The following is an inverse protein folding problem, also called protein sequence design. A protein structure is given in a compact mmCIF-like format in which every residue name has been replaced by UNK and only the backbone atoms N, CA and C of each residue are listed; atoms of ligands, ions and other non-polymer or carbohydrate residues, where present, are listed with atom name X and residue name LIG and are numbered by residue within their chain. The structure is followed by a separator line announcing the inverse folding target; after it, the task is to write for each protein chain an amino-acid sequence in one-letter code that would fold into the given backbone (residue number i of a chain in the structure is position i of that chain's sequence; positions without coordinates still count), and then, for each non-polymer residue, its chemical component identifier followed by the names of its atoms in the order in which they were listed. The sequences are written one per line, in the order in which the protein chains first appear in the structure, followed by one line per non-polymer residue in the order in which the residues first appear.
data_IF_352446806863
#
_entry.id   IF_352446806863
#
_cell.length_a   1.000
_cell.length_b   1.000
_cell.length_c   1.000
_cell.angle_alpha   90.00
_cell.angle_beta   90.00
_cell.angle_gamma   90.00
#
_symmetry.space_group_name_H-M   'P 1'
#
loop_
_entity.id
_entity.type
_entity.pdbx_description
1 polymer ?
#
# COMPACT_ATOMS: atom_id res chain seq x y z
N UNK A 1 -10.12 -17.30 0.97
CA UNK A 1 -9.84 -15.57 0.27
C UNK A 1 -9.32 -14.80 1.37
N UNK A 2 -9.22 -15.07 2.91
CA UNK A 2 -9.03 -14.06 3.90
C UNK A 2 -7.52 -13.92 3.46
N UNK A 3 -6.51 -14.76 2.92
CA UNK A 3 -5.17 -14.57 3.46
C UNK A 3 -4.36 -13.35 1.99
N UNK A 4 -5.46 -13.21 1.41
CA UNK A 4 -4.91 -12.17 0.23
C UNK A 4 -5.21 -10.61 0.83
N UNK A 5 -6.27 -10.27 1.61
CA UNK A 5 -6.35 -9.02 2.09
C UNK A 5 -5.11 -9.03 3.61
N UNK A 6 -4.90 -10.15 3.98
CA UNK A 6 -3.98 -9.45 5.31
C UNK A 6 -2.49 -10.00 4.55
N UNK A 7 -2.08 -10.03 3.66
CA UNK A 7 -0.99 -9.86 2.77
C UNK A 7 -0.87 -8.75 1.83
N UNK A 8 -1.78 -8.13 1.52
CA UNK A 8 -1.53 -7.01 0.92
C UNK A 8 -1.61 -5.66 2.15
N UNK A 9 -2.17 -5.72 3.28
CA UNK A 9 -2.04 -5.09 4.12
C UNK A 9 -1.04 -5.56 4.95
N UNK A 10 -0.51 -6.20 5.02
CA UNK A 10 0.95 -6.35 5.10
C UNK A 10 1.97 -5.92 4.18
N UNK A 11 2.06 -5.56 3.13
CA UNK A 11 2.52 -5.01 2.48
C UNK A 11 2.59 -3.76 2.49
N UNK A 12 1.41 -3.28 2.31
CA UNK A 12 0.99 -2.01 2.57
C UNK A 12 1.75 -0.93 3.89
N UNK A 13 2.14 -2.21 5.41
CA UNK A 13 2.63 -1.28 6.14
C UNK A 13 4.07 -1.15 5.95
N UNK A 14 4.80 -2.10 5.26
CA UNK A 14 6.26 -1.99 4.90
C UNK A 14 6.42 -0.90 3.70
N UNK A 15 5.78 -0.88 2.79
CA UNK A 15 5.49 0.37 1.80
C UNK A 15 5.29 1.80 2.52
N UNK A 16 4.57 2.09 3.47
CA UNK A 16 4.42 3.32 4.33
C UNK A 16 5.64 3.28 5.30
N UNK A 17 6.51 2.00 5.74
CA UNK A 17 7.93 2.22 6.30
C UNK A 17 9.18 2.86 5.54
N UNK A 18 8.82 2.13 4.45
CA UNK A 18 9.82 3.12 2.79
C UNK A 18 9.68 4.43 2.83
N UNK A 19 8.34 4.59 2.85
CA UNK A 19 8.17 6.17 2.77
C UNK A 19 8.72 7.02 3.55
N UNK A 20 8.62 6.68 5.22
CA UNK A 20 9.29 7.73 6.09
C UNK A 20 10.39 7.25 5.98
N UNK A 21 11.16 5.67 5.75
CA UNK A 21 12.62 5.99 5.54
C UNK A 21 12.80 7.13 3.81
N UNK A 22 12.54 7.16 3.70
CA UNK A 22 12.75 8.67 2.07
C UNK A 22 12.29 10.09 2.37
N UNK A 23 11.49 9.95 3.25
CA UNK A 23 11.13 11.25 3.80
C UNK A 23 12.04 11.88 5.10
N UNK A 24 12.55 11.20 5.66
CA UNK A 24 13.62 11.02 6.47
C UNK A 24 15.29 11.32 5.33
N UNK A 25 15.01 10.89 4.19
CA UNK A 25 16.11 11.27 3.49
C UNK A 25 16.07 12.53 2.51
N UNK A 26 14.84 12.70 2.45
CA UNK A 26 14.40 14.21 1.70
C UNK A 26 14.72 13.80 0.34
N UNK A 27 14.48 12.48 -0.11
CA UNK A 27 14.44 11.51 -1.27
C UNK A 27 13.43 11.78 -1.96
N UNK A 28 13.02 13.20 -2.41
CA UNK A 28 11.30 13.60 -2.92
C UNK A 28 11.58 12.33 -4.31
N UNK A 29 12.45 12.21 -5.19
CA UNK A 29 11.96 10.68 -5.96
C UNK A 29 11.66 9.46 -5.41
N UNK A 30 12.28 9.55 -4.35
CA UNK A 30 11.68 7.79 -3.29
C UNK A 30 10.30 7.92 -3.09
N UNK A 31 10.20 9.31 -2.20
CA UNK A 31 8.94 9.31 -1.50
C UNK A 31 8.03 9.37 -2.97
N UNK A 32 8.21 9.94 -3.95
CA UNK A 32 7.03 9.88 -4.93
C UNK A 32 6.74 8.33 -5.48
N UNK A 33 7.90 7.69 -5.70
CA UNK A 33 7.68 6.11 -5.72
C UNK A 33 6.73 5.45 -4.67
N UNK A 34 7.14 5.40 -3.37
CA UNK A 34 6.79 5.13 -2.28
C UNK A 34 5.09 5.50 -2.51
N UNK A 35 4.80 7.20 -2.49
CA UNK A 35 3.65 7.11 -2.74
C UNK A 35 2.55 6.66 -3.50
N UNK A 36 2.62 6.92 -4.98
CA UNK A 36 1.95 5.93 -6.16
C UNK A 36 2.03 4.32 -6.29
N UNK A 37 3.33 4.01 -5.40
CA UNK A 37 3.18 2.62 -4.97
C UNK A 37 1.63 1.86 -3.77
N UNK A 38 1.76 3.09 -2.74
CA UNK A 38 1.08 2.87 -1.49
C UNK A 38 -0.44 3.13 -1.98
N UNK A 39 -0.69 4.07 -3.26
CA UNK A 39 -1.98 4.39 -3.66
C UNK A 39 -2.38 3.28 -4.29
N UNK A 40 -1.94 2.81 -5.44
CA UNK A 40 -2.15 1.53 -6.05
C UNK A 40 -2.45 0.61 -4.84
N UNK A 41 -1.51 0.34 -3.69
CA UNK A 41 -2.06 -1.04 -3.19
C UNK A 41 -3.30 -0.60 -2.29
N UNK A 42 -3.76 0.48 -1.96
CA UNK A 42 -4.55 0.85 -1.56
C UNK A 42 -5.79 0.42 -2.22
N UNK A 43 -5.84 1.30 -3.54
CA UNK A 43 -6.94 0.58 -4.21
C UNK A 43 -7.12 -0.98 -4.17
N UNK A 44 -5.66 -1.70 -5.00
CA UNK A 44 -5.99 -3.22 -4.45
C UNK A 44 -6.47 -3.57 -3.61
N UNK A 45 -6.42 -2.95 -2.04
CA UNK A 45 -7.06 -3.35 -0.95
C UNK A 45 -8.69 -2.89 -1.31
N UNK A 46 -9.55 -1.57 -1.61
CA UNK A 46 -10.74 -0.97 -1.92
C UNK A 46 -11.09 -2.63 -2.37
N UNK A 47 -10.60 -2.79 -3.37
CA UNK A 47 -11.17 -3.49 -4.74
C UNK A 47 -11.44 -5.10 -4.00
N UNK A 48 -10.84 -5.54 -3.62
CA UNK A 48 -10.93 -6.67 -2.45
C UNK A 48 -11.72 -6.87 -1.74
N UNK A 49 -12.27 -5.51 -0.56
CA UNK A 49 -13.09 -5.28 -0.19
C UNK A 49 -14.13 -5.14 -0.74
N UNK A 50 -14.66 -4.28 -1.69
CA UNK A 50 -16.04 -4.12 -2.50
C UNK A 50 -16.25 -5.46 -2.73
N UNK A 51 -15.01 -6.15 -3.78
CA UNK A 51 -15.68 -7.57 -4.06
C UNK A 51 -15.94 -8.51 -3.26
N UNK A 52 -16.00 -8.90 -1.89
CA UNK A 52 -16.26 -9.38 -0.78
C UNK A 52 -17.51 -8.92 -0.21
N UNK A 53 -18.21 -7.82 -0.54
CA UNK A 53 -19.31 -7.17 0.16
C UNK A 53 -20.24 -6.81 -0.79
N UNK A 54 -19.65 -6.95 -1.71
CA UNK A 54 -21.05 -6.95 -3.06
C UNK A 54 -21.17 -8.62 -4.04
N UNK A 55 -20.31 -9.54 -3.37
CA UNK A 55 -20.74 -11.10 -3.89
C UNK A 55 -21.65 -11.61 -3.42
#
# INVERSE_FOLDING_TARGET
MSKNLSALKSRLAIYKAGLRKAIQAEDHAEIRKWETSIDTLQKEIDDVIYARWHC
#
